data_IF_702187884379
#
_entry.id   IF_702187884379
#
_cell.length_a   1.000
_cell.length_b   1.000
_cell.length_c   1.000
_cell.angle_alpha   90.00
_cell.angle_beta   90.00
_cell.angle_gamma   90.00
#
_symmetry.space_group_name_H-M   'P 1'
#
loop_
_entity.id
_entity.type
_entity.pdbx_description
1 polymer ?
#
# COMPACT_ATOMS: atom_id res chain seq x y z
N UNK A 1 21.76 -37.44 -6.68
CA UNK A 1 20.44 -36.74 -7.17
C UNK A 1 20.50 -35.66 -7.80
N UNK A 2 20.33 -35.16 -8.58
CA UNK A 2 20.30 -34.42 -9.83
C UNK A 2 20.37 -32.74 -9.49
N UNK A 3 20.68 -32.09 -9.77
CA UNK A 3 20.51 -30.55 -9.16
C UNK A 3 19.71 -30.07 -10.28
N UNK A 4 19.43 -30.03 -11.13
CA UNK A 4 18.00 -29.81 -11.40
C UNK A 4 16.36 -30.14 -10.94
N UNK A 5 16.69 -30.88 -10.39
CA UNK A 5 15.77 -32.01 -9.61
C UNK A 5 15.32 -31.68 -8.07
N UNK A 6 16.60 -30.76 -7.79
CA UNK A 6 16.36 -29.81 -6.25
C UNK A 6 15.69 -28.46 -6.96
N UNK A 7 16.32 -28.05 -7.55
CA UNK A 7 15.94 -26.42 -8.11
C UNK A 7 14.72 -26.69 -8.50
N UNK A 8 13.77 -27.49 -9.70
CA UNK A 8 12.70 -27.93 -9.49
C UNK A 8 11.63 -28.05 -8.80
N UNK A 9 11.85 -28.63 -7.90
CA UNK A 9 11.56 -29.77 -6.46
C UNK A 9 11.03 -27.84 -5.71
N UNK A 10 12.14 -27.12 -5.40
CA UNK A 10 12.28 -25.85 -4.58
C UNK A 10 10.94 -25.10 -5.21
N UNK A 11 11.23 -24.63 -6.72
CA UNK A 11 10.15 -23.92 -7.57
C UNK A 11 8.73 -24.52 -7.38
N UNK A 12 8.66 -25.68 -7.44
CA UNK A 12 7.29 -25.87 -7.29
C UNK A 12 6.60 -25.77 -5.46
N UNK A 13 7.46 -25.65 -4.63
CA UNK A 13 7.26 -25.27 -3.63
C UNK A 13 6.90 -23.90 -3.41
N UNK A 14 7.43 -23.13 -3.52
CA UNK A 14 7.19 -21.63 -4.00
C UNK A 14 6.35 -21.16 -4.44
N UNK A 15 6.26 -21.81 -5.64
CA UNK A 15 4.62 -21.25 -6.16
C UNK A 15 3.41 -22.20 -5.51
N UNK A 16 3.63 -22.61 -4.99
CA UNK A 16 2.39 -23.49 -4.30
C UNK A 16 2.34 -22.13 -2.62
N UNK A 17 3.11 -21.73 -2.38
CA UNK A 17 3.27 -20.68 -1.13
C UNK A 17 2.22 -19.62 -1.75
N UNK A 18 3.00 -19.22 -3.09
CA UNK A 18 2.59 -17.76 -3.82
C UNK A 18 0.98 -18.35 -4.49
N UNK A 19 0.64 -19.32 -4.75
CA UNK A 19 -0.76 -19.55 -4.68
C UNK A 19 -2.28 -19.32 -3.51
N UNK A 20 -1.62 -19.26 -2.73
CA UNK A 20 -2.12 -18.96 -1.07
C UNK A 20 -2.08 -17.59 -0.83
N UNK A 21 -3.07 -16.91 -2.18
CA UNK A 21 -3.43 -15.73 -1.91
C UNK A 21 -5.23 -15.33 -1.87
N UNK A 22 -5.89 -14.47 -0.86
CA UNK A 22 -7.29 -14.57 -0.67
C UNK A 22 -7.87 -14.27 -1.77
N UNK A 23 -9.41 -15.69 -1.73
CA UNK A 23 -10.24 -15.22 -3.19
C UNK A 23 -11.07 -14.49 -3.43
N UNK A 24 -11.48 -14.21 -4.78
CA UNK A 24 -11.69 -12.73 -5.53
C UNK A 24 -12.62 -12.06 -4.79
N UNK A 25 -13.70 -13.02 -3.99
CA UNK A 25 -14.52 -12.24 -2.62
C UNK A 25 -13.90 -10.67 -1.55
N UNK A 26 -12.55 -11.22 -1.33
CA UNK A 26 -11.70 -10.69 -0.51
C UNK A 26 -11.14 -8.69 -1.36
N UNK A 27 -11.13 -9.04 -2.62
CA UNK A 27 -10.71 -7.60 -3.06
C UNK A 27 -11.93 -6.70 -2.94
N UNK A 28 -13.51 -7.35 -2.86
CA UNK A 28 -14.57 -6.55 -2.85
C UNK A 28 -14.83 -6.09 -1.60
N UNK A 29 -14.48 -7.01 -0.68
CA UNK A 29 -14.73 -6.79 0.90
C UNK A 29 -13.41 -5.66 0.92
N UNK A 30 -11.94 -5.63 0.64
CA UNK A 30 -10.88 -4.37 0.42
C UNK A 30 -11.25 -3.08 0.01
N UNK A 31 -12.39 -3.17 -1.35
CA UNK A 31 -13.08 -1.98 -1.89
C UNK A 31 -13.67 -1.40 -0.85
N UNK A 32 -15.11 -2.07 -0.31
CA UNK A 32 -15.61 -1.43 0.49
C UNK A 32 -15.24 -0.71 1.78
N UNK A 33 -14.47 -1.84 2.13
CA UNK A 33 -13.72 -1.16 3.84
C UNK A 33 -13.20 0.17 3.43
N UNK A 34 -12.54 0.47 2.43
CA UNK A 34 -11.64 1.68 1.97
C UNK A 34 -12.50 2.78 1.66
N UNK A 35 -13.95 2.39 0.79
CA UNK A 35 -14.75 3.20 0.58
C UNK A 35 -15.52 3.62 1.93
N UNK A 36 -15.74 3.19 2.33
CA UNK A 36 -16.58 3.08 3.72
C UNK A 36 -15.49 4.01 4.62
N UNK A 37 -14.36 4.08 4.84
CA UNK A 37 -13.25 4.66 5.47
C UNK A 37 -13.03 5.92 4.91
N UNK A 38 -13.02 6.10 3.44
CA UNK A 38 -13.47 7.41 3.32
C UNK A 38 -14.04 8.39 3.32
N UNK A 39 -15.65 7.87 3.09
CA UNK A 39 -16.85 8.04 3.21
C UNK A 39 -17.01 9.11 4.87
N UNK A 40 -16.79 7.91 5.70
CA UNK A 40 -16.36 8.57 7.30
C UNK A 40 -15.77 9.45 7.61
N UNK A 41 -14.32 9.62 7.17
CA UNK A 41 -13.48 10.14 7.64
C UNK A 41 -13.56 11.74 6.77
N UNK A 42 -14.78 11.85 5.23
CA UNK A 42 -15.70 13.37 4.98
C UNK A 42 -16.46 13.54 5.93
N UNK A 43 -17.51 12.67 6.27
CA UNK A 43 -18.19 13.10 6.84
C UNK A 43 -18.43 13.37 8.63
N UNK A 44 -17.15 12.82 8.56
CA UNK A 44 -16.52 13.81 10.03
C UNK A 44 -16.14 14.81 10.15
N UNK A 45 -15.35 15.11 8.41
CA UNK A 45 -14.79 16.68 8.88
C UNK A 45 -15.58 17.47 8.82
N UNK A 46 -17.53 17.25 8.19
CA UNK A 46 -17.77 18.28 8.02
C UNK A 46 -18.97 18.67 8.77
N UNK A 47 -19.09 17.52 10.33
CA UNK A 47 -20.21 17.46 11.24
C UNK A 47 -19.54 17.26 12.39
N UNK A 48 -18.36 16.97 12.62
CA UNK A 48 -17.49 16.42 13.97
C UNK A 48 -16.44 17.35 14.49
N UNK A 49 -16.76 19.02 14.85
CA UNK A 49 -15.99 19.70 15.43
C UNK A 49 -14.97 19.27 16.80
N UNK A 50 -15.21 17.78 17.44
CA UNK A 50 -15.20 17.22 18.02
C UNK A 50 -13.49 16.43 18.64
N UNK A 51 -12.81 17.26 19.35
CA UNK A 51 -11.70 16.36 19.75
C UNK A 51 -11.71 14.21 19.75
N UNK A 52 -11.36 14.17 18.55
CA UNK A 52 -11.48 12.93 18.21
C UNK A 52 -10.83 12.25 17.41
N UNK A 53 -9.55 12.10 18.35
CA UNK A 53 -7.74 11.49 18.19
C UNK A 53 -8.04 10.14 17.76
N UNK A 54 -8.43 9.24 18.56
CA UNK A 54 -8.45 7.97 18.83
C UNK A 54 -9.58 7.65 17.61
N UNK A 55 -10.75 8.36 16.99
CA UNK A 55 -11.56 8.18 15.80
C UNK A 55 -10.33 8.76 14.80
N UNK A 56 -9.17 9.18 14.76
CA UNK A 56 -8.74 9.50 13.49
C UNK A 56 -7.58 8.60 13.32
N UNK A 57 -7.05 8.00 14.33
CA UNK A 57 -5.79 7.03 14.90
C UNK A 57 -7.07 5.18 13.98
N UNK A 58 -7.95 5.56 14.58
CA UNK A 58 -8.97 4.27 14.33
C UNK A 58 -8.97 3.80 12.34
N UNK A 59 -10.07 5.33 12.12
CA UNK A 59 -10.25 5.37 10.49
C UNK A 59 -8.66 5.35 9.67
N UNK A 60 -7.43 5.69 9.78
CA UNK A 60 -6.37 5.53 9.52
C UNK A 60 -5.86 3.83 9.41
N UNK A 61 -6.13 3.56 10.39
CA UNK A 61 -5.65 1.84 10.32
C UNK A 61 -6.54 1.41 9.89
N UNK A 62 -7.92 1.54 9.94
CA UNK A 62 -9.13 0.65 8.85
C UNK A 62 -8.74 0.82 7.55
N UNK A 63 -8.87 2.06 7.06
CA UNK A 63 -8.14 2.31 5.41
C UNK A 63 -6.90 1.66 5.08
N UNK A 64 -6.07 1.56 5.80
CA UNK A 64 -4.83 0.87 5.80
C UNK A 64 -5.14 -0.80 5.41
N UNK A 65 -5.79 -1.32 6.40
CA UNK A 65 -6.12 -2.61 6.30
C UNK A 65 -6.92 -3.10 4.72
N UNK A 66 -7.65 -2.15 4.82
CA UNK A 66 -8.69 -2.25 3.62
C UNK A 66 -7.95 -2.52 2.25
N UNK A 67 -6.64 -1.15 2.03
CA UNK A 67 -5.99 -1.09 1.30
C UNK A 67 -5.47 -2.04 1.27
N UNK A 68 -4.18 -2.78 2.68
CA UNK A 68 -4.05 -4.01 2.42
C UNK A 68 -4.68 -5.24 1.78
N UNK A 69 -5.47 -5.71 2.59
CA UNK A 69 -6.53 -6.57 1.59
C UNK A 69 -7.07 -6.19 0.33
N UNK A 70 -7.66 -5.02 -0.42
CA UNK A 70 -7.49 -4.89 -1.37
C UNK A 70 -6.49 -5.37 -2.51
N UNK A 71 -4.91 -5.37 -2.31
CA UNK A 71 -3.84 -5.13 -2.58
C UNK A 71 -3.06 -6.84 -3.04
N UNK A 72 -3.67 -7.46 -1.63
CA UNK A 72 -3.17 -9.20 -2.05
C UNK A 72 -4.00 -9.77 -2.78
N UNK A 73 -5.78 -9.57 -2.32
CA UNK A 73 -6.55 -9.96 -2.90
C UNK A 73 -6.74 -10.70 -4.75
N UNK A 74 -6.63 -11.93 -4.59
CA UNK A 74 -6.60 -12.05 -6.04
C UNK A 74 -7.86 -11.43 -7.32
N UNK A 75 -7.01 -11.49 -8.45
CA UNK A 75 -8.42 -11.03 -9.54
C UNK A 75 -8.90 -12.27 -10.35
N UNK A 76 -9.91 -11.59 -10.93
CA UNK A 76 -10.85 -12.83 -11.45
C UNK A 76 -10.23 -13.92 -12.65
N UNK A 77 -9.12 -13.39 -13.14
CA UNK A 77 -8.85 -14.34 -14.03
C UNK A 77 -7.10 -14.15 -13.50
N UNK A 78 -6.52 -15.70 -12.88
CA UNK A 78 -5.29 -15.18 -12.80
C UNK A 78 -3.89 -16.06 -13.78
N UNK A 79 -3.02 -15.31 -13.99
CA UNK A 79 -2.03 -16.19 -15.04
C UNK A 79 -0.52 -15.59 -14.49
N UNK A 80 0.54 -16.55 -14.38
CA UNK A 80 1.86 -16.19 -14.53
C UNK A 80 2.24 -15.17 -14.29
N UNK A 81 2.06 -14.78 -15.53
CA UNK A 81 2.16 -12.87 -16.19
C UNK A 81 1.58 -11.91 -14.61
N UNK A 82 0.71 -12.55 -14.51
CA UNK A 82 -0.15 -11.37 -13.67
C UNK A 82 0.29 -11.68 -12.02
N UNK A 83 1.03 -12.74 -11.48
CA UNK A 83 1.51 -12.60 -10.20
C UNK A 83 2.88 -11.86 -10.54
N UNK A 84 3.45 -12.50 -11.69
CA UNK A 84 5.01 -11.58 -11.49
C UNK A 84 4.58 -10.25 -11.41
N UNK A 85 3.89 -9.80 -12.39
CA UNK A 85 3.71 -8.15 -12.51
C UNK A 85 3.34 -7.83 -11.13
N UNK A 86 2.61 -8.12 -10.24
CA UNK A 86 2.30 -7.99 -8.87
C UNK A 86 3.63 -7.95 -7.81
N UNK A 87 4.64 -8.80 -7.83
CA UNK A 87 5.50 -9.04 -7.38
C UNK A 87 6.38 -7.94 -7.87
N UNK A 88 6.60 -7.38 -9.04
CA UNK A 88 7.49 -6.36 -9.45
C UNK A 88 7.14 -5.53 -9.48
N UNK A 89 5.20 -5.10 -8.80
CA UNK A 89 4.60 -3.26 -8.39
C UNK A 89 5.24 -3.63 -7.04
N UNK A 90 5.20 -4.39 -5.98
CA UNK A 90 5.62 -5.01 -4.18
C UNK A 90 6.70 -4.10 -4.55
N UNK A 91 8.03 -4.45 -5.59
CA UNK A 91 9.30 -4.38 -5.37
C UNK A 91 9.50 -3.14 -5.50
N UNK A 92 8.88 -2.56 -6.49
CA UNK A 92 9.07 -1.01 -6.92
C UNK A 92 8.34 0.04 -6.28
N UNK A 93 6.72 -0.66 -5.48
CA UNK A 93 6.59 0.37 -4.32
C UNK A 93 7.71 0.50 -2.99
N UNK A 94 8.06 -0.79 -2.88
CA UNK A 94 9.05 -0.82 -1.84
C UNK A 94 10.33 -0.22 -1.73
N UNK A 95 11.07 0.05 -3.15
CA UNK A 95 11.79 0.92 -3.44
C UNK A 95 11.70 2.33 -3.50
N UNK A 96 10.29 2.56 -3.84
CA UNK A 96 9.84 4.54 -4.41
C UNK A 96 9.70 4.88 -2.51
N UNK A 97 9.08 3.71 -1.92
CA UNK A 97 8.25 4.05 -0.34
C UNK A 97 9.54 4.61 0.63
N UNK A 98 10.85 3.77 0.17
CA UNK A 98 11.83 3.62 1.05
C UNK A 98 12.43 5.26 0.93
N UNK A 99 13.39 5.32 -0.47
CA UNK A 99 13.21 6.87 -1.17
C UNK A 99 12.46 7.91 -0.59
N UNK A 100 11.07 7.88 -0.54
CA UNK A 100 10.02 8.75 -0.54
C UNK A 100 10.24 8.85 1.14
N UNK A 101 10.38 8.21 1.85
CA UNK A 101 10.67 8.06 3.60
C UNK A 101 12.05 8.72 4.27
N UNK A 102 13.34 8.36 2.80
CA UNK A 102 14.18 9.08 3.55
C UNK A 102 14.39 10.12 2.84
N UNK A 103 13.85 10.59 1.96
CA UNK A 103 13.96 12.06 0.91
C UNK A 103 12.90 13.17 1.37
N UNK A 104 11.66 12.58 1.76
CA UNK A 104 10.52 13.96 2.17
C UNK A 104 10.81 14.89 3.51
N UNK A 105 11.51 14.40 4.54
CA UNK A 105 12.02 15.07 5.83
C UNK A 105 12.94 16.07 5.25
N UNK A 106 13.93 15.94 4.14
CA UNK A 106 14.60 16.66 3.94
C UNK A 106 14.34 18.03 2.97
N UNK A 107 13.03 17.59 2.32
CA UNK A 107 12.50 18.21 1.25
C UNK A 107 11.43 19.67 2.45
N UNK A 108 10.65 18.53 3.38
CA UNK A 108 9.96 19.38 4.11
C UNK A 108 10.61 20.27 5.01
N UNK A 109 11.90 20.15 5.54
CA UNK A 109 13.08 20.77 6.24
C UNK A 109 13.19 22.22 5.45
N UNK A 110 13.28 21.85 3.78
CA UNK A 110 14.19 22.79 2.87
C UNK A 110 13.27 24.07 2.41
N UNK A 111 11.94 23.11 2.38
CA UNK A 111 10.50 24.12 2.21
C UNK A 111 10.40 25.08 3.43
N UNK A 112 9.92 24.61 4.80
CA UNK A 112 9.99 25.09 5.81
C UNK A 112 10.90 26.52 5.97
N UNK A 113 12.45 25.99 5.25
CA UNK A 113 12.83 27.12 5.81
C UNK A 113 13.27 28.19 5.09
N UNK A 114 12.56 28.11 3.32
CA UNK A 114 12.28 28.77 2.79
C UNK A 114 11.17 29.46 2.84
N UNK A 115 9.57 29.16 3.26
CA UNK A 115 8.79 29.63 3.57
C UNK A 115 8.86 30.56 4.85
N UNK A 116 8.88 29.99 5.91
CA UNK A 116 8.30 30.59 7.23
C UNK A 116 10.17 30.29 8.18
N UNK A 117 10.20 31.48 8.14
CA UNK A 117 11.60 32.21 8.83
C UNK A 117 11.17 31.97 10.40
N UNK A 118 10.64 31.07 10.86
CA UNK A 118 10.39 30.30 12.12
C UNK A 118 9.92 28.72 11.91
N UNK A 119 10.74 28.95 12.96
CA UNK A 119 11.62 27.26 13.29
C UNK A 119 10.30 25.94 13.63
N UNK A 120 9.22 25.79 12.55
CA UNK A 120 8.27 24.58 12.33
C UNK A 120 9.29 23.25 13.03
N UNK A 121 8.73 22.14 13.83
CA UNK A 121 10.18 21.44 14.12
C UNK A 121 9.75 19.97 13.16
N UNK A 122 10.58 19.58 13.02
CA UNK A 122 10.61 18.20 12.08
C UNK A 122 9.11 17.52 12.34
N UNK A 123 8.79 17.58 11.36
CA UNK A 123 7.14 16.43 11.37
C UNK A 123 8.01 15.33 11.15
N UNK A 124 7.72 14.29 11.82
CA UNK A 124 7.93 12.80 11.34
C UNK A 124 6.97 12.17 10.35
N UNK A 125 7.33 11.64 9.60
CA UNK A 125 6.69 10.70 8.21
C UNK A 125 5.69 9.86 9.05
N UNK A 126 5.05 10.09 9.39
CA UNK A 126 4.24 9.10 10.16
C UNK A 126 3.74 8.36 9.66
N UNK A 127 4.39 6.66 9.92
CA UNK A 127 3.82 5.44 9.56
C UNK A 127 2.71 5.00 8.72
N UNK A 128 1.82 5.88 8.76
CA UNK A 128 0.38 5.81 8.30
C UNK A 128 1.04 6.31 6.72
N UNK A 129 1.30 7.53 6.66
CA UNK A 129 1.52 8.21 5.31
C UNK A 129 2.27 7.44 4.53
N UNK A 130 3.80 6.63 5.23
CA UNK A 130 4.71 5.97 4.56
C UNK A 130 4.25 4.77 3.56
N UNK A 131 3.11 4.12 4.82
CA UNK A 131 2.91 2.31 4.55
C UNK A 131 1.65 2.85 3.76
N UNK A 132 0.66 3.92 3.77
CA UNK A 132 -0.16 4.30 2.58
C UNK A 132 0.23 5.22 1.28
N UNK A 133 1.28 5.60 1.24
CA UNK A 133 1.80 6.40 -0.23
C UNK A 133 2.78 4.93 -0.68
N UNK A 134 3.14 3.68 0.18
CA UNK A 134 3.75 2.39 -0.40
C UNK A 134 2.95 1.24 -1.00
N UNK A 135 1.32 1.44 -0.21
CA UNK A 135 0.30 0.57 -0.86
C UNK A 135 -0.25 1.77 -2.47
N UNK A 136 -0.21 3.00 -2.57
CA UNK A 136 -1.19 3.54 -3.27
C UNK A 136 -0.23 3.03 -4.49
N UNK A 137 0.99 3.48 -5.00
CA UNK A 137 2.09 3.29 -5.18
C UNK A 137 2.10 1.59 -6.13
N UNK A 138 2.09 0.84 -4.86
CA UNK A 138 2.04 -0.63 -5.60
C UNK A 138 0.42 -0.36 -6.64
N UNK A 139 -0.93 -0.47 -5.93
CA UNK A 139 -2.07 -0.47 -6.45
C UNK A 139 -1.84 0.64 -8.01
N UNK A 140 -1.21 1.60 -8.06
CA UNK A 140 -0.84 2.29 -8.82
C UNK A 140 -0.48 1.74 -10.38
N UNK A 141 0.86 1.47 -9.68
CA UNK A 141 1.99 0.34 -11.09
C UNK A 141 1.29 -0.74 -11.39
N UNK A 142 0.75 -1.28 -10.47
CA UNK A 142 -0.04 -2.68 -10.85
C UNK A 142 -1.08 -2.47 -11.49
N UNK A 143 -2.03 -1.77 -11.17
CA UNK A 143 -2.93 -1.89 -12.48
C UNK A 143 -2.29 -0.59 -14.04
N UNK A 144 -1.53 0.22 -13.76
CA UNK A 144 -0.63 1.08 -14.85
C UNK A 144 -0.20 -0.39 -16.05
N UNK A 145 0.66 -0.75 -15.57
CA UNK A 145 1.35 -2.13 -15.72
C UNK A 145 0.16 -3.21 -16.37
N UNK A 146 -0.61 -3.73 -15.83
CA UNK A 146 -1.87 -4.16 -16.31
C UNK A 146 -2.59 -3.58 -17.68
N UNK A 147 -2.51 -2.53 -17.66
CA UNK A 147 -3.49 -1.53 -19.00
C UNK A 147 -2.77 -1.01 -20.32
N UNK A 148 -1.30 -0.90 -19.56
CA UNK A 148 -0.08 -1.21 -20.77
C UNK A 148 -0.11 -2.95 -21.72
N UNK A 149 -0.86 -4.11 -21.41
CA UNK A 149 -1.12 -5.06 -21.58
C UNK A 149 -1.67 -5.60 -22.60
#
# INVERSE_FOLDING_TARGET
>A
MNKEKLIDCERTRLLKITKFRLPHQFMIIGIVITVISIVTMFVRASVIDGDTEWLKLLLQKTLLVGMLVMSVSKDKIEDEMTIGLRAQSYAIAFIVGVVYALVMPYVEFGVSNVVHSGGEAYKDLGDFQVLLFMLMIQLMFYHTLKRYR
#
